data_IF_705690791982
#
_entry.id   IF_705690791982
#
_cell.length_a   1.000
_cell.length_b   1.000
_cell.length_c   1.000
_cell.angle_alpha   90.00
_cell.angle_beta   90.00
_cell.angle_gamma   90.00
#
_symmetry.space_group_name_H-M   'P 1'
#
loop_
_entity.id
_entity.type
_entity.pdbx_description
1 polymer ?
#
# COMPACT_ATOMS: atom_id res chain seq x y z
N UNK A 1 33.82 17.52 5.51
CA UNK A 1 33.42 15.89 5.02
C UNK A 1 31.74 15.74 4.41
N UNK A 2 31.30 15.98 3.52
CA UNK A 2 30.07 16.08 2.82
C UNK A 2 29.00 14.73 3.16
N UNK A 3 27.87 15.42 3.52
CA UNK A 3 26.54 14.77 4.16
C UNK A 3 26.72 13.16 3.11
N UNK A 4 26.37 12.09 3.97
CA UNK A 4 25.99 10.61 3.01
C UNK A 4 24.73 10.74 3.32
N UNK A 5 23.67 11.55 3.10
CA UNK A 5 22.04 11.82 3.19
C UNK A 5 21.60 11.58 1.97
N UNK A 6 22.42 11.91 0.89
CA UNK A 6 21.97 12.09 -0.44
C UNK A 6 21.57 11.25 -1.59
N UNK A 7 21.38 9.95 -0.55
CA UNK A 7 20.98 8.33 -1.53
C UNK A 7 20.23 7.43 -0.98
N UNK A 8 18.91 8.24 -0.54
CA UNK A 8 17.58 7.30 -0.81
C UNK A 8 16.76 8.22 -0.94
N UNK A 9 16.65 8.32 -2.24
CA UNK A 9 15.14 8.51 -2.43
C UNK A 9 13.61 8.65 -1.96
N UNK A 10 13.97 7.74 -0.77
CA UNK A 10 12.43 7.51 -0.47
C UNK A 10 12.31 8.14 0.91
N UNK A 11 13.05 8.40 1.36
CA UNK A 11 13.13 9.51 2.90
C UNK A 11 13.13 10.91 3.24
N UNK A 12 12.78 11.63 2.51
CA UNK A 12 12.58 12.82 2.67
C UNK A 12 11.17 13.50 2.35
N UNK A 13 10.24 12.92 2.31
CA UNK A 13 8.58 12.73 2.70
C UNK A 13 7.63 11.07 2.39
N UNK A 14 8.26 10.37 3.22
CA UNK A 14 7.26 9.30 3.50
C UNK A 14 6.29 9.32 4.26
N UNK A 15 5.00 8.96 3.68
CA UNK A 15 3.67 9.14 4.59
C UNK A 15 3.61 8.09 5.28
N UNK A 16 2.66 8.21 6.11
CA UNK A 16 2.33 6.75 6.35
C UNK A 16 1.00 6.37 5.79
N UNK A 17 0.69 5.30 5.76
CA UNK A 17 -0.40 4.58 4.34
C UNK A 17 -1.37 3.91 5.51
N UNK A 18 -2.47 3.89 6.22
CA UNK A 18 -3.33 3.17 6.41
C UNK A 18 -4.20 2.79 5.81
N UNK A 19 -5.13 1.74 6.69
CA UNK A 19 -6.67 1.88 6.37
C UNK A 19 -7.38 1.79 7.68
N UNK A 20 -8.40 3.17 6.95
CA UNK A 20 -9.31 3.46 7.72
C UNK A 20 -11.03 2.40 8.63
N UNK A 21 -11.53 2.69 9.23
CA UNK A 21 -12.65 1.87 9.96
C UNK A 21 -13.89 2.00 8.66
N UNK A 22 -13.78 2.64 7.66
CA UNK A 22 -14.59 2.84 6.20
C UNK A 22 -13.88 2.18 4.93
N UNK A 23 -12.78 1.06 5.11
CA UNK A 23 -12.23 0.17 4.14
C UNK A 23 -11.41 1.02 3.76
N UNK A 24 -11.32 2.57 3.44
CA UNK A 24 -10.24 3.50 2.28
C UNK A 24 -8.78 4.02 2.97
N UNK A 25 -7.99 4.60 2.20
CA UNK A 25 -7.13 4.74 2.60
C UNK A 25 -7.23 6.21 3.29
N UNK A 26 -6.13 6.22 4.32
CA UNK A 26 -5.94 7.39 5.19
C UNK A 26 -4.09 7.80 4.56
N UNK A 27 -3.98 8.71 4.93
CA UNK A 27 -2.22 9.09 4.99
C UNK A 27 -2.07 10.12 6.32
N UNK A 28 -0.97 10.58 6.68
CA UNK A 28 -0.52 11.24 7.70
C UNK A 28 0.63 11.49 7.62
N UNK A 29 1.74 12.44 7.59
CA UNK A 29 2.85 12.68 7.28
C UNK A 29 4.41 12.04 8.21
N UNK A 30 3.80 12.19 9.65
CA UNK A 30 4.08 11.74 10.52
C UNK A 30 3.46 10.76 11.49
N UNK A 31 4.14 9.87 12.64
CA UNK A 31 3.43 9.34 13.59
C UNK A 31 2.48 9.71 14.75
N UNK A 32 2.43 11.09 14.60
CA UNK A 32 1.65 12.08 15.34
C UNK A 32 0.69 13.40 14.67
N UNK A 33 0.76 13.31 13.38
CA UNK A 33 -0.03 14.06 12.38
C UNK A 33 -1.56 13.25 12.53
N UNK A 34 -2.88 14.20 12.14
CA UNK A 34 -3.68 14.00 11.79
C UNK A 34 -3.63 12.95 10.47
N UNK A 35 -4.36 12.06 10.59
CA UNK A 35 -5.06 11.09 9.30
C UNK A 35 -5.74 12.19 8.24
N UNK A 36 -5.52 12.29 6.85
CA UNK A 36 -6.39 12.53 5.99
C UNK A 36 -6.51 11.65 5.23
N UNK A 37 -8.18 11.68 4.69
CA UNK A 37 -8.70 10.56 3.67
C UNK A 37 -7.88 10.62 2.45
N UNK A 38 -7.22 9.46 2.07
CA UNK A 38 -7.11 9.39 0.35
C UNK A 38 -8.22 9.57 -0.68
N UNK A 39 -8.68 10.34 -1.45
CA UNK A 39 -9.81 10.71 -2.15
C UNK A 39 -9.93 9.61 -2.98
N UNK A 40 -11.16 9.08 -3.17
CA UNK A 40 -11.28 8.35 -4.04
C UNK A 40 -10.33 6.50 -4.46
N UNK A 41 -9.93 6.38 -2.67
CA UNK A 41 -8.84 5.30 -2.87
C UNK A 41 -9.43 4.37 -3.05
N UNK A 42 -11.00 4.00 -3.30
CA UNK A 42 -11.41 2.59 -3.39
C UNK A 42 -11.30 2.37 -1.72
N UNK A 43 -11.90 0.99 -1.59
CA UNK A 43 -11.89 -0.06 -0.58
C UNK A 43 -11.13 -0.95 -0.68
N UNK A 44 -10.70 -1.33 0.36
CA UNK A 44 -9.49 -1.97 0.33
C UNK A 44 -9.63 -3.01 1.93
N UNK A 45 -9.29 -4.26 1.86
CA UNK A 45 -9.20 -5.19 3.36
C UNK A 45 -7.48 -5.33 3.96
N UNK A 46 -6.77 -4.83 3.23
CA UNK A 46 -5.53 -5.39 3.61
C UNK A 46 -4.42 -4.87 2.40
N UNK A 47 -3.45 -4.00 2.84
CA UNK A 47 -2.25 -2.87 2.06
C UNK A 47 -0.78 -3.86 2.55
N UNK A 48 -0.05 -3.89 1.44
CA UNK A 48 0.89 -3.82 0.99
C UNK A 48 2.36 -2.74 -0.06
N UNK A 49 2.90 -2.09 0.45
CA UNK A 49 3.75 -1.63 -0.30
C UNK A 49 5.12 -2.56 -0.70
N UNK A 50 5.02 -2.50 -2.67
CA UNK A 50 6.36 -3.28 -2.83
C UNK A 50 7.39 -2.29 -2.95
N UNK A 51 8.76 -3.23 -3.12
CA UNK A 51 10.11 -2.70 -3.03
C UNK A 51 10.05 -1.44 -4.03
N UNK A 52 9.26 -1.17 -5.41
CA UNK A 52 9.31 -0.23 -6.60
C UNK A 52 8.23 0.77 -5.84
N UNK A 53 7.28 1.02 -4.77
CA UNK A 53 6.33 1.92 -3.96
C UNK A 53 5.31 1.27 -4.57
N UNK A 54 4.91 0.37 -5.60
CA UNK A 54 3.45 -0.04 -6.18
C UNK A 54 2.56 -0.53 -4.51
N UNK A 55 1.58 0.17 -4.13
CA UNK A 55 0.48 -0.41 -3.18
C UNK A 55 -0.02 -1.64 -4.12
N UNK A 56 -0.21 -3.00 -3.46
CA UNK A 56 -0.80 -3.91 -3.42
C UNK A 56 -1.80 -3.81 -2.36
N UNK A 57 -3.28 -4.16 -2.67
CA UNK A 57 -4.07 -4.30 -1.98
C UNK A 57 -5.12 -5.50 -1.62
N UNK A 58 -5.81 -5.96 -0.89
CA UNK A 58 -6.89 -7.04 -1.32
C UNK A 58 -8.09 -6.05 -0.99
N UNK A 59 -8.83 -6.15 -2.29
CA UNK A 59 -10.56 -5.85 -2.59
C UNK A 59 -11.24 -6.29 -1.81
N UNK A 60 -12.23 -5.92 -1.53
CA UNK A 60 -13.85 -6.21 -1.17
C UNK A 60 -14.40 -7.76 -1.50
N UNK A 61 -13.94 -8.22 -2.64
CA UNK A 61 -13.45 -9.11 -3.33
C UNK A 61 -12.64 -10.50 -3.04
N UNK A 62 -11.70 -10.21 -1.96
CA UNK A 62 -10.56 -11.01 -1.71
C UNK A 62 -9.76 -11.02 -2.80
N UNK A 63 -9.79 -10.36 -3.90
CA UNK A 63 -8.82 -10.69 -5.08
C UNK A 63 -7.72 -9.58 -4.53
N UNK A 64 -6.65 -9.86 -5.48
CA UNK A 64 -5.67 -8.80 -5.32
C UNK A 64 -5.56 -7.43 -6.07
N UNK A 65 -5.48 -6.40 -5.97
CA UNK A 65 -5.07 -5.11 -6.62
C UNK A 65 -3.86 -4.84 -6.71
N UNK A 66 -3.61 -3.37 -7.78
CA UNK A 66 -2.47 -2.86 -7.02
C UNK A 66 -2.78 -1.36 -7.52
N UNK A 67 -1.79 -0.09 -6.97
CA UNK A 67 -2.01 0.93 -7.70
C UNK A 67 -0.54 1.29 -7.40
N UNK A 68 -0.43 1.85 -8.57
CA UNK A 68 1.48 1.98 -8.68
C UNK A 68 1.40 3.70 -7.82
N UNK A 69 0.45 4.72 -7.99
CA UNK A 69 0.82 5.78 -6.62
C UNK A 69 -0.61 5.86 -6.23
N UNK A 70 -0.32 5.28 -4.82
CA UNK A 70 -1.56 5.47 -3.77
C UNK A 70 -2.08 6.61 -3.73
N UNK A 71 -1.52 7.62 -3.83
CA UNK A 71 -2.69 9.27 -3.65
C UNK A 71 -3.39 9.58 -5.14
N UNK A 72 -3.03 8.64 -6.23
CA UNK A 72 -3.59 9.12 -7.61
C UNK A 72 -3.64 8.53 -8.67
N UNK A 73 -3.22 7.25 -8.67
CA UNK A 73 -3.40 5.91 -9.63
C UNK A 73 -5.04 5.37 -9.37
N UNK A 74 -5.49 4.59 -10.16
CA UNK A 74 -6.63 3.93 -10.01
C UNK A 74 -6.01 2.59 -9.92
N UNK A 75 -7.06 1.66 -9.33
CA UNK A 75 -7.02 0.56 -9.17
C UNK A 75 -6.84 -0.36 -9.98
N UNK A 76 -5.88 -1.37 -10.21
CA UNK A 76 -5.35 -2.46 -11.29
C UNK A 76 -5.65 -3.49 -11.09
N UNK A 77 -6.69 -4.82 -10.92
CA UNK A 77 -7.20 -5.91 -10.59
C UNK A 77 -5.80 -6.57 -11.22
N UNK A 78 -5.23 -7.62 -10.17
CA UNK A 78 -4.53 -8.88 -10.90
C UNK A 78 -5.52 -10.32 -11.00
N UNK A 79 -5.54 -10.87 -12.33
CA UNK A 79 -6.06 -11.75 -12.66
C UNK A 79 -5.38 -12.97 -11.90
N UNK A 80 -6.53 -14.04 -11.89
CA UNK A 80 -5.05 -15.19 -10.93
C UNK A 80 -4.85 -15.30 -9.17
N UNK A 81 -5.21 -14.46 -8.97
CA UNK A 81 -4.82 -14.18 -7.71
C UNK A 81 -5.05 -14.89 -6.65
N UNK A 82 -6.45 -15.31 -6.56
CA UNK A 82 -7.27 -16.32 -6.12
C UNK A 82 -7.64 -15.31 -4.59
N UNK A 83 -8.14 -15.92 -3.47
CA UNK A 83 -9.04 -15.39 -2.47
C UNK A 83 -8.12 -15.40 -1.18
N UNK A 84 -7.62 -13.91 -0.63
CA UNK A 84 -6.31 -14.09 -0.49
C UNK A 84 -7.25 -13.33 1.18
N UNK A 85 -6.56 -13.10 2.21
CA UNK A 85 -6.89 -12.71 3.61
C UNK A 85 -5.78 -11.98 4.24
N UNK A 86 -4.85 -11.98 4.14
CA UNK A 86 -3.39 -11.09 4.70
C UNK A 86 -2.51 -11.41 2.98
N UNK A 87 -1.86 -10.16 3.15
CA UNK A 87 -0.63 -9.94 2.34
C UNK A 87 0.18 -9.75 2.89
N UNK A 88 1.90 -9.52 2.68
CA UNK A 88 2.96 -9.36 2.57
C UNK A 88 3.98 -8.98 1.24
N UNK A 89 4.64 -7.98 0.93
CA UNK A 89 5.61 -7.78 0.15
C UNK A 89 7.18 -8.11 0.90
N UNK A 90 7.76 -9.00 0.61
CA UNK A 90 9.07 -9.38 0.86
C UNK A 90 10.53 -8.68 -0.22
N UNK A 91 11.19 -8.05 0.18
CA UNK A 91 11.95 -7.00 -0.13
C UNK A 91 12.32 -7.28 -1.40
N UNK A 92 12.77 -8.93 -1.92
CA UNK A 92 12.77 -8.81 -3.64
C UNK A 92 11.62 -9.33 -4.21
N UNK A 93 11.03 -8.16 -3.92
CA UNK A 93 9.15 -8.32 -4.54
C UNK A 93 8.60 -9.58 -4.73
N UNK A 94 8.95 -10.54 -3.39
CA UNK A 94 8.17 -11.46 -3.59
C UNK A 94 6.62 -11.30 -2.70
N UNK A 95 5.21 -11.77 -3.28
CA UNK A 95 4.23 -11.15 -2.20
C UNK A 95 4.04 -12.83 -1.44
N UNK A 96 3.55 -12.62 -0.40
CA UNK A 96 3.40 -13.65 0.50
C UNK A 96 1.91 -13.42 0.82
N UNK A 97 1.03 -14.62 0.77
CA UNK A 97 -0.45 -14.40 1.19
C UNK A 97 -1.06 -15.47 2.27
N UNK A 98 -1.86 -15.64 2.71
CA UNK A 98 -2.72 -16.32 3.44
C UNK A 98 -4.00 -16.81 2.43
N UNK A 99 -3.85 -17.71 2.25
CA UNK A 99 -5.14 -18.26 1.55
C UNK A 99 -6.85 -18.19 1.94
N UNK A 100 -7.88 -18.57 1.74
CA UNK A 100 -9.04 -18.95 2.61
C UNK A 100 -8.59 -19.98 2.88
N UNK A 101 -8.53 -21.27 2.34
CA UNK A 101 -8.52 -22.85 2.29
C UNK A 101 -7.79 -23.41 4.09
#
# INVERSE_FOLDING_TARGET
>A
MSNLQSQNPLNANANLVGIGMDNQLWTRKTLTSNWEQIPNSGLVLAITFMPDGTLVGIGMDHQLWTRKNYLTSNWEHIPNSGAVLAITAMPDGTLVGIGMD
#
